data_IF_163395360059
#
_entry.id   IF_163395360059
#
_cell.length_a   1.000
_cell.length_b   1.000
_cell.length_c   1.000
_cell.angle_alpha   90.00
_cell.angle_beta   90.00
_cell.angle_gamma   90.00
#
_symmetry.space_group_name_H-M   'P 1'
#
loop_
_entity.id
_entity.type
_entity.pdbx_description
1 polymer ?
#
# COMPACT_ATOMS: atom_id res chain seq x y z
N UNK A 1 40.45 -39.50 0.78
CA UNK A 1 39.83 -39.47 2.14
C UNK A 1 40.27 -37.58 2.43
N UNK A 2 41.29 -37.07 1.77
CA UNK A 2 41.52 -36.00 2.00
C UNK A 2 40.74 -34.43 1.32
N UNK A 3 40.31 -35.05 0.11
CA UNK A 3 39.03 -34.35 -0.90
C UNK A 3 37.63 -34.27 -0.07
N UNK A 4 37.48 -35.07 0.61
CA UNK A 4 36.04 -35.21 1.38
C UNK A 4 36.19 -34.34 2.25
N UNK A 5 37.16 -33.93 3.25
CA UNK A 5 37.48 -33.04 4.30
C UNK A 5 37.66 -31.62 4.08
N UNK A 6 37.89 -31.24 2.82
CA UNK A 6 37.82 -29.83 2.38
C UNK A 6 36.72 -29.53 1.70
N UNK A 7 35.59 -30.21 1.24
CA UNK A 7 34.27 -30.02 0.52
C UNK A 7 33.72 -29.96 1.90
N UNK A 8 33.67 -30.03 3.22
CA UNK A 8 32.71 -30.08 4.77
C UNK A 8 33.72 -28.58 5.16
N UNK A 9 34.98 -28.11 4.66
CA UNK A 9 35.46 -27.08 5.29
C UNK A 9 34.98 -25.46 4.43
N UNK A 10 34.40 -25.96 3.09
CA UNK A 10 33.78 -24.73 2.30
C UNK A 10 32.14 -24.61 2.98
N UNK A 11 31.35 -25.43 3.76
CA UNK A 11 30.37 -25.56 3.78
C UNK A 11 29.67 -24.73 5.23
N UNK A 12 31.55 -24.76 5.85
CA UNK A 12 30.54 -23.38 7.16
C UNK A 12 31.47 -22.27 7.33
N UNK A 13 31.19 -21.81 5.55
CA UNK A 13 30.90 -20.26 5.44
C UNK A 13 29.81 -20.09 5.84
N UNK A 14 29.30 -19.51 7.21
CA UNK A 14 28.52 -18.89 7.94
C UNK A 14 27.75 -18.43 6.93
N UNK A 15 26.89 -18.62 6.27
CA UNK A 15 25.59 -17.52 5.60
C UNK A 15 25.29 -16.35 7.19
N UNK A 16 25.67 -15.82 7.80
CA UNK A 16 25.37 -14.94 8.45
C UNK A 16 24.24 -13.93 7.73
N UNK A 17 22.96 -14.64 8.08
CA UNK A 17 21.40 -13.75 8.13
C UNK A 17 21.99 -12.80 8.61
N UNK A 18 22.80 -11.60 7.37
CA UNK A 18 22.50 -10.45 8.45
C UNK A 18 21.06 -9.75 8.60
N UNK A 19 20.71 -10.20 9.90
CA UNK A 19 19.48 -9.38 10.72
C UNK A 19 19.85 -8.22 10.03
N UNK A 20 18.36 -7.52 9.39
CA UNK A 20 18.16 -6.12 9.13
C UNK A 20 18.50 -5.51 10.49
N UNK A 21 19.59 -4.75 10.86
CA UNK A 21 19.89 -3.75 11.56
C UNK A 21 19.19 -2.87 11.52
N UNK A 22 18.53 -2.59 13.18
CA UNK A 22 17.43 -1.41 12.80
C UNK A 22 18.40 -0.29 12.40
N UNK A 23 18.07 0.17 11.02
CA UNK A 23 18.91 1.76 10.32
C UNK A 23 18.43 2.29 11.64
N UNK A 24 19.26 2.99 11.73
CA UNK A 24 18.85 4.43 12.60
C UNK A 24 18.42 5.64 11.54
N UNK A 25 17.34 5.10 11.43
CA UNK A 25 16.29 6.01 10.86
C UNK A 25 15.93 7.20 11.08
N UNK A 26 16.22 7.45 12.35
CA UNK A 26 16.64 9.00 12.22
C UNK A 26 17.29 9.77 11.87
N UNK A 27 18.61 9.21 11.54
CA UNK A 27 19.43 10.31 11.06
C UNK A 27 19.17 10.60 9.93
N UNK A 28 18.60 9.29 8.57
CA UNK A 28 18.38 9.40 7.39
C UNK A 28 16.94 10.50 7.25
N UNK A 29 15.76 10.35 8.14
CA UNK A 29 14.47 10.99 8.45
C UNK A 29 15.15 12.71 8.59
N UNK A 30 15.85 12.65 9.42
CA UNK A 30 15.91 14.48 9.77
C UNK A 30 17.02 15.06 8.56
N UNK A 31 17.43 14.12 7.79
CA UNK A 31 18.15 14.78 6.84
C UNK A 31 17.42 15.50 5.43
N UNK A 32 16.77 13.93 5.30
CA UNK A 32 15.25 14.01 3.95
C UNK A 32 14.26 15.38 4.76
N UNK A 33 13.71 15.08 6.07
CA UNK A 33 13.11 16.50 6.59
C UNK A 33 13.80 17.76 6.84
N UNK A 34 14.83 17.69 6.56
CA UNK A 34 15.56 18.91 6.24
C UNK A 34 16.02 19.65 5.05
N UNK A 35 15.75 18.96 3.92
CA UNK A 35 15.69 18.89 2.45
C UNK A 35 14.44 19.28 2.14
N UNK A 36 13.42 19.22 2.50
CA UNK A 36 12.09 19.59 2.16
C UNK A 36 11.48 21.05 2.58
N UNK A 37 10.92 21.20 1.63
CA UNK A 37 9.70 23.00 1.20
C UNK A 37 8.98 22.09 2.25
N UNK A 38 8.30 23.70 3.01
CA UNK A 38 7.30 23.65 3.44
C UNK A 38 5.93 23.16 2.84
N UNK A 39 5.54 22.96 1.81
CA UNK A 39 4.49 23.01 0.97
C UNK A 39 4.61 21.23 0.83
N UNK A 40 6.04 20.79 0.35
CA UNK A 40 6.23 19.10 0.70
C UNK A 40 6.12 18.90 2.11
N UNK A 41 6.20 19.23 2.86
CA UNK A 41 6.04 19.16 4.28
C UNK A 41 4.43 18.80 4.53
N UNK A 42 3.65 19.92 4.30
CA UNK A 42 2.20 19.59 4.55
C UNK A 42 1.82 18.61 3.52
N UNK A 43 1.90 18.35 2.27
CA UNK A 43 1.58 17.27 1.67
C UNK A 43 1.91 16.14 2.04
N UNK A 44 3.16 15.88 3.00
CA UNK A 44 3.60 14.70 3.53
C UNK A 44 2.67 14.35 5.10
N UNK A 45 2.09 15.62 5.71
CA UNK A 45 1.46 15.10 6.35
C UNK A 45 -0.30 14.91 5.92
N UNK A 46 -0.57 15.03 4.52
CA UNK A 46 -1.72 14.91 4.00
C UNK A 46 -2.43 13.70 3.74
N UNK A 47 -3.82 13.01 4.43
CA UNK A 47 -4.18 11.81 3.59
C UNK A 47 -5.33 12.53 2.46
N UNK A 48 -5.95 11.57 1.57
CA UNK A 48 -7.33 12.11 0.93
C UNK A 48 -7.47 10.77 0.28
N UNK A 49 -8.78 10.73 0.32
CA UNK A 49 -9.70 9.99 0.10
C UNK A 49 -9.22 9.79 -1.51
N UNK A 50 -9.75 8.44 -1.93
CA UNK A 50 -9.09 7.47 -3.46
C UNK A 50 -9.95 7.58 -3.97
N UNK A 51 -11.27 8.06 -3.46
CA UNK A 51 -12.78 7.56 -4.02
C UNK A 51 -12.73 9.28 -4.98
N UNK A 52 -12.22 10.37 -4.50
CA UNK A 52 -12.60 11.70 -5.49
C UNK A 52 -11.85 11.93 -6.66
N UNK A 53 -10.73 10.91 -6.73
CA UNK A 53 -9.75 10.55 -7.83
C UNK A 53 -10.59 9.75 -8.69
N UNK A 54 -11.88 9.00 -9.06
CA UNK A 54 -12.56 7.98 -9.90
C UNK A 54 -13.83 8.48 -9.88
N UNK A 55 -14.05 8.30 -11.60
CA UNK A 55 -15.57 8.83 -11.66
C UNK A 55 -16.33 7.11 -10.92
N UNK A 56 -17.35 8.44 -10.43
CA UNK A 56 -18.21 6.93 -9.51
C UNK A 56 -19.12 5.90 -10.12
N UNK A 57 -19.18 6.43 -11.93
CA UNK A 57 -20.31 5.87 -12.90
C UNK A 57 -19.30 4.61 -13.94
N UNK A 58 -17.84 4.96 -13.93
CA UNK A 58 -17.35 4.34 -14.68
C UNK A 58 -15.85 3.61 -14.13
N UNK A 59 -15.75 4.38 -12.98
CA UNK A 59 -14.47 4.48 -12.04
C UNK A 59 -13.31 3.99 -13.02
N UNK A 60 -13.04 5.11 -13.71
CA UNK A 60 -11.87 5.72 -14.50
C UNK A 60 -11.33 6.86 -13.37
N UNK A 61 -10.03 6.56 -13.78
CA UNK A 61 -9.23 7.06 -12.89
C UNK A 61 -9.36 8.89 -13.42
N UNK A 62 -9.27 10.06 -12.56
CA UNK A 62 -9.03 11.52 -13.12
C UNK A 62 -7.53 11.83 -13.34
N UNK A 63 -6.69 11.35 -14.24
CA UNK A 63 -5.63 11.98 -14.33
C UNK A 63 -4.76 13.49 -14.00
N UNK A 64 -5.96 13.97 -14.14
CA UNK A 64 -5.74 15.48 -13.75
C UNK A 64 -5.55 16.10 -12.71
N UNK A 65 -6.72 15.21 -11.62
CA UNK A 65 -6.67 15.38 -10.40
C UNK A 65 -5.36 14.46 -9.87
N UNK A 66 -5.06 13.30 -10.41
CA UNK A 66 -3.68 13.11 -9.34
C UNK A 66 -2.62 13.87 -9.47
N UNK A 67 -2.29 14.03 -10.92
CA UNK A 67 -1.59 15.27 -11.19
C UNK A 67 -1.14 16.35 -10.47
N UNK A 68 -2.64 17.11 -10.10
CA UNK A 68 -2.32 18.34 -9.39
C UNK A 68 -2.52 17.72 -7.72
N UNK A 69 -2.48 16.78 -7.34
CA UNK A 69 -2.63 16.49 -5.83
C UNK A 69 -0.75 15.87 -5.78
N UNK A 70 -0.69 15.05 -6.53
CA UNK A 70 1.00 14.27 -7.00
C UNK A 70 2.07 15.44 -6.86
N UNK A 71 1.72 16.64 -7.61
CA UNK A 71 2.22 17.80 -7.63
C UNK A 71 2.77 18.71 -6.35
N UNK A 72 1.90 18.17 -5.43
CA UNK A 72 2.12 18.65 -3.95
C UNK A 72 2.72 18.18 -3.17
N UNK A 73 2.96 16.89 -3.68
CA UNK A 73 3.60 15.66 -2.70
C UNK A 73 2.96 15.03 -1.49
N UNK A 74 1.65 15.06 -1.58
CA UNK A 74 0.34 14.57 -0.94
C UNK A 74 1.27 12.74 -0.58
N UNK A 75 1.31 12.92 1.05
CA UNK A 75 2.36 11.78 1.46
C UNK A 75 1.35 10.06 1.76
N UNK A 76 -0.17 10.25 1.68
CA UNK A 76 -0.67 9.54 1.85
C UNK A 76 -2.63 9.16 0.97
N UNK A 77 -2.95 8.33 0.30
CA UNK A 77 -4.11 8.29 -0.35
C UNK A 77 -4.88 7.10 0.86
N UNK A 78 -5.87 7.18 0.87
CA UNK A 78 -7.04 6.30 2.35
C UNK A 78 -7.92 5.69 1.24
N UNK A 79 -8.90 4.38 1.24
CA UNK A 79 -9.60 3.94 1.26
C UNK A 79 -10.20 3.54 0.06
N UNK A 80 -10.85 2.85 -0.32
CA UNK A 80 -11.79 2.04 -1.54
C UNK A 80 -12.00 2.90 -2.17
N UNK A 81 -11.57 2.55 -4.02
CA UNK A 81 -12.60 3.78 -4.65
C UNK A 81 -14.15 3.39 -4.28
N UNK A 82 -14.27 2.06 -3.98
CA UNK A 82 -15.84 1.66 -3.73
C UNK A 82 -16.39 1.77 -2.67
N UNK A 83 -15.70 2.62 -1.72
CA UNK A 83 -16.30 3.13 -0.64
C UNK A 83 -17.97 4.06 -0.57
N UNK A 84 -18.24 4.40 -1.82
CA UNK A 84 -19.55 5.06 -2.19
C UNK A 84 -20.55 4.04 -2.45
N UNK A 85 -20.49 2.83 -2.48
CA UNK A 85 -21.29 1.81 -2.83
C UNK A 85 -20.96 0.93 -3.66
N UNK A 86 -22.48 0.18 -3.85
CA UNK A 86 -22.01 -0.98 -5.73
C UNK A 86 -22.25 -0.03 -6.48
N UNK A 87 -21.43 0.03 -7.46
CA UNK A 87 -21.33 0.81 -8.95
C UNK A 87 -22.04 0.41 -9.51
N UNK A 88 -22.58 1.36 -10.35
CA UNK A 88 -23.65 0.98 -12.17
C UNK A 88 -23.79 -0.19 -12.23
N UNK A 89 -22.49 -0.84 -12.37
CA UNK A 89 -22.08 -2.22 -13.01
C UNK A 89 -22.46 -3.63 -12.73
N UNK A 90 -22.95 -3.42 -10.85
CA UNK A 90 -22.99 -4.60 -9.78
C UNK A 90 -22.14 -4.30 -9.59
N UNK A 91 -20.51 -3.99 -9.61
CA UNK A 91 -19.19 -4.36 -9.18
C UNK A 91 -18.89 -3.92 -7.36
N UNK A 92 -18.33 -4.38 -6.82
CA UNK A 92 -18.04 -4.51 -5.51
C UNK A 92 -16.61 -4.01 -4.69
N UNK A 93 -15.87 -3.85 -5.84
CA UNK A 93 -14.55 -4.04 -5.73
C UNK A 93 -13.92 -4.75 -6.86
N UNK A 94 -12.07 -4.33 -6.71
CA UNK A 94 -11.08 -4.82 -7.33
C UNK A 94 -11.02 -6.25 -7.46
N UNK A 95 -10.34 -6.94 -8.17
CA UNK A 95 -9.28 -8.43 -7.55
C UNK A 95 -8.09 -7.62 -7.25
N UNK A 96 -7.15 -8.73 -6.89
CA UNK A 96 -5.79 -8.13 -6.23
C UNK A 96 -5.09 -7.51 -7.27
N UNK A 97 -5.11 -7.84 -8.97
CA UNK A 97 -4.38 -7.56 -9.66
C UNK A 97 -5.02 -6.05 -10.15
N UNK A 98 -6.23 -6.08 -10.30
CA UNK A 98 -6.88 -4.75 -11.05
C UNK A 98 -6.12 -3.86 -9.38
N UNK A 99 -5.81 -3.66 -8.40
CA UNK A 99 -5.90 -2.88 -7.29
C UNK A 99 -4.37 -3.28 -7.57
N UNK A 100 -3.15 -3.89 -8.44
CA UNK A 100 -2.18 -3.80 -8.09
C UNK A 100 -1.94 -3.09 -9.30
N UNK A 101 -2.80 -3.01 -10.44
CA UNK A 101 -2.21 -2.35 -11.65
C UNK A 101 -2.59 -0.60 -11.08
N UNK A 102 -3.50 -0.41 -10.74
CA UNK A 102 -3.64 0.87 -10.28
C UNK A 102 -3.33 1.44 -9.32
N UNK A 103 -2.78 0.73 -8.30
CA UNK A 103 -1.68 1.66 -7.15
C UNK A 103 -0.33 1.54 -7.66
N UNK A 104 0.14 0.55 -8.37
CA UNK A 104 1.50 0.88 -9.57
C UNK A 104 1.47 2.15 -9.88
N UNK A 105 0.41 2.53 -10.98
CA UNK A 105 -0.14 3.51 -11.61
C UNK A 105 0.13 4.77 -10.59
N UNK A 106 -0.76 4.48 -9.28
CA UNK A 106 -0.54 6.12 -8.72
C UNK A 106 0.73 5.76 -7.87
N UNK A 107 1.38 5.16 -7.64
CA UNK A 107 2.53 5.23 -7.17
C UNK A 107 4.00 5.37 -8.20
N UNK A 108 3.28 5.36 -9.23
CA UNK A 108 4.19 5.63 -10.34
C UNK A 108 4.26 7.11 -10.53
N UNK A 109 2.37 7.98 -10.47
CA UNK A 109 2.76 9.08 -10.86
C UNK A 109 3.18 10.03 -9.84
N UNK A 110 2.87 9.71 -8.21
CA UNK A 110 3.36 10.28 -7.12
C UNK A 110 5.09 10.61 -7.05
N UNK A 111 5.85 9.60 -7.49
CA UNK A 111 7.05 9.20 -8.06
C UNK A 111 7.61 10.19 -8.39
N UNK A 112 7.35 10.17 -9.70
CA UNK A 112 7.63 11.18 -11.23
C UNK A 112 6.96 12.37 -10.70
N UNK A 113 6.46 12.77 -9.94
CA UNK A 113 5.85 14.05 -9.68
C UNK A 113 6.84 14.40 -8.09
N UNK A 114 7.81 13.38 -7.15
CA UNK A 114 8.40 13.76 -6.54
C UNK A 114 9.81 14.36 -6.73
N UNK A 115 10.17 15.56 -5.92
CA UNK A 115 11.37 15.86 -6.17
C UNK A 115 12.48 15.17 -5.17
N UNK A 116 12.25 14.54 -4.72
CA UNK A 116 13.02 13.29 -3.27
C UNK A 116 12.53 12.27 -3.41
N UNK A 117 11.56 11.86 -4.83
CA UNK A 117 11.69 10.80 -4.66
C UNK A 117 10.81 9.55 -3.40
N UNK A 118 9.89 10.43 -2.75
CA UNK A 118 9.34 9.91 -1.61
C UNK A 118 7.97 9.27 -1.84
N UNK A 119 7.90 7.91 -1.83
CA UNK A 119 6.75 6.73 -2.04
C UNK A 119 5.42 7.39 -0.93
N UNK A 120 4.59 7.64 -1.67
CA UNK A 120 2.98 7.85 -1.58
C UNK A 120 2.96 6.50 -0.19
N UNK A 121 2.29 6.46 0.90
CA UNK A 121 1.87 5.47 1.50
C UNK A 121 -0.45 5.03 1.02
N UNK A 122 -0.35 4.14 1.32
CA UNK A 122 -1.71 3.66 0.80
C UNK A 122 -2.04 2.87 1.80
N UNK A 123 -3.22 3.51 2.16
CA UNK A 123 -4.23 2.98 3.09
C UNK A 123 -5.81 2.29 3.00
N UNK A 124 -5.55 1.45 2.88
CA UNK A 124 -7.03 0.53 3.05
C UNK A 124 -7.76 0.23 4.36
N UNK A 125 -9.24 0.76 4.60
CA UNK A 125 -9.79 0.06 5.80
C UNK A 125 -10.70 -1.33 5.82
N UNK A 126 -9.69 -2.44 6.31
CA UNK A 126 -9.92 -3.81 6.44
C UNK A 126 -10.56 -3.70 7.94
N UNK A 127 -11.54 -3.65 7.81
CA UNK A 127 -11.77 -3.69 9.51
C UNK A 127 -12.33 -5.29 9.41
N UNK A 128 -13.05 -5.63 8.42
CA UNK A 128 -13.82 -7.27 8.20
C UNK A 128 -13.47 -8.05 6.82
N UNK A 129 -13.50 -9.62 6.95
CA UNK A 129 -12.78 -9.77 5.81
C UNK A 129 -13.76 -9.72 4.74
N UNK A 130 -13.22 -8.64 3.85
CA UNK A 130 -13.70 -8.84 1.80
C UNK A 130 -14.39 -7.12 1.90
N UNK A 131 -14.41 -6.42 2.57
CA UNK A 131 -15.51 -4.87 2.46
C UNK A 131 -15.27 -4.47 1.06
N UNK A 132 -14.13 -4.91 0.77
CA UNK A 132 -13.42 -3.80 -0.93
C UNK A 132 -12.66 -4.59 -1.97
N UNK A 133 -12.82 -6.18 -1.60
CA UNK A 133 -11.22 -6.93 -2.39
C UNK A 133 -12.34 -8.37 -2.69
N UNK A 134 -12.68 -8.18 -4.24
CA UNK A 134 -13.03 -9.52 -4.48
C UNK A 134 -12.59 -10.77 -4.37
N UNK A 135 -12.36 -11.14 -3.43
CA UNK A 135 -11.85 -12.86 -2.57
C UNK A 135 -12.46 -13.45 -2.58
N UNK A 136 -11.97 -15.00 -2.99
CA UNK A 136 -13.22 -15.99 -3.01
C UNK A 136 -13.36 -15.85 -1.67
N UNK A 137 -14.85 -16.16 -0.92
CA UNK A 137 -15.75 -15.89 0.08
C UNK A 137 -14.95 -16.82 1.20
N UNK A 138 -14.15 -16.55 2.08
CA UNK A 138 -14.70 -17.57 3.50
C UNK A 138 -15.65 -17.39 4.07
N UNK A 139 -16.49 -18.27 3.90
CA UNK A 139 -18.05 -18.40 4.66
C UNK A 139 -17.49 -18.46 6.42
N UNK A 140 -16.61 -17.97 7.09
CA UNK A 140 -16.09 -18.16 8.48
C UNK A 140 -16.74 -17.43 9.59
N UNK A 141 -17.57 -16.27 9.22
CA UNK A 141 -18.17 -15.17 10.42
C UNK A 141 -19.21 -14.92 10.62
N UNK A 142 -20.28 -15.75 9.81
CA UNK A 142 -21.62 -15.43 10.61
C UNK A 142 -22.23 -16.76 10.50
N UNK A 143 -22.01 -17.40 11.89
CA UNK A 143 -22.84 -18.36 12.69
C UNK A 143 -22.33 -18.90 14.12
N UNK A 144 -22.19 -18.48 15.07
CA UNK A 144 -21.75 -18.83 16.38
C UNK A 144 -23.26 -18.30 17.28
N UNK A 145 -24.39 -19.08 16.86
CA UNK A 145 -25.41 -18.82 17.18
C UNK A 145 -25.23 -19.81 18.90
N UNK A 146 -24.94 -19.37 19.81
CA UNK A 146 -24.96 -19.88 21.07
C UNK A 146 -26.08 -20.36 21.72
N UNK A 147 -26.81 -21.21 21.43
CA UNK A 147 -27.83 -22.51 22.25
C UNK A 147 -27.33 -22.40 23.74
N UNK A 148 -27.82 -21.16 24.36
CA UNK A 148 -28.71 -21.03 25.50
C UNK A 148 -29.77 -21.89 25.66
N UNK A 149 -30.22 -23.14 26.04
CA UNK A 149 -31.58 -23.44 27.08
C UNK A 149 -31.61 -24.82 27.52
N UNK A 150 -31.62 -24.66 28.86
CA UNK A 150 -32.12 -25.68 29.64
C UNK A 150 -31.09 -27.14 29.72
#
# INVERSE_FOLDING_TARGET
MRKALEIILIAMVSATMAQPTAVDSSANVTELLSSMTLEEKVGQMTQINLEMFFNHETMALDEEKLAFYAGRGVGSYLQSPYAGGIQSDNTTGWNASQWREVMSHIQTATLNASRLDIPMIFGIENVHDGTYYRAPHSLASKSVRLRRSI
#
